data_IF_963625498039
#
_entry.id   IF_963625498039
#
_cell.length_a   1.000
_cell.length_b   1.000
_cell.length_c   1.000
_cell.angle_alpha   90.00
_cell.angle_beta   90.00
_cell.angle_gamma   90.00
#
_symmetry.space_group_name_H-M   'P 1'
#
loop_
_entity.id
_entity.type
_entity.pdbx_description
1 polymer ?
#
# COMPACT_ATOMS: atom_id res chain seq x y z
N UNK A 1 -19.54 10.99 -35.25
CA UNK A 1 -17.85 12.43 -35.14
C UNK A 1 -18.24 12.88 -33.81
N UNK A 2 -17.68 12.99 -32.75
CA UNK A 2 -17.68 13.42 -31.40
C UNK A 2 -17.86 14.81 -31.58
N UNK A 3 -18.12 15.80 -30.22
CA UNK A 3 -18.32 17.17 -30.89
C UNK A 3 -17.02 17.71 -30.31
N UNK A 4 -15.89 18.71 -30.72
CA UNK A 4 -14.99 18.96 -30.08
C UNK A 4 -15.39 19.55 -28.39
N UNK A 5 -14.01 18.90 -27.85
CA UNK A 5 -13.95 19.33 -26.56
C UNK A 5 -12.85 20.03 -25.80
N UNK A 6 -13.49 21.45 -25.29
CA UNK A 6 -12.16 22.14 -24.70
C UNK A 6 -12.26 22.17 -23.28
N UNK A 7 -11.07 22.16 -22.66
CA UNK A 7 -10.58 22.67 -21.52
C UNK A 7 -11.38 23.10 -20.70
N UNK A 8 -11.95 22.69 -19.51
CA UNK A 8 -12.99 23.89 -18.73
C UNK A 8 -12.50 24.70 -18.01
N UNK A 9 -12.77 25.82 -17.79
CA UNK A 9 -12.15 27.21 -17.37
C UNK A 9 -12.10 26.98 -15.04
N UNK A 10 -13.58 25.81 -15.03
CA UNK A 10 -13.29 25.69 -14.12
C UNK A 10 -13.59 24.38 -13.26
N UNK A 11 -14.33 24.27 -12.51
CA UNK A 11 -14.81 22.67 -12.08
C UNK A 11 -15.35 21.74 -12.64
N UNK A 12 -14.31 20.86 -13.28
CA UNK A 12 -14.83 19.53 -14.47
C UNK A 12 -15.86 18.43 -13.78
N UNK A 13 -16.87 18.76 -14.94
CA UNK A 13 -18.12 18.05 -14.73
C UNK A 13 -17.95 17.00 -15.07
N UNK A 14 -18.96 15.59 -14.79
CA UNK A 14 -18.80 14.54 -15.25
C UNK A 14 -19.05 14.70 -16.92
N UNK A 15 -20.48 15.76 -16.66
CA UNK A 15 -20.36 15.50 -18.28
C UNK A 15 -19.33 16.33 -19.29
N UNK A 16 -18.47 16.91 -19.35
CA UNK A 16 -17.36 17.30 -19.28
C UNK A 16 -16.41 15.94 -19.87
N UNK A 17 -16.34 15.15 -18.89
CA UNK A 17 -15.13 14.15 -18.82
C UNK A 17 -15.88 12.82 -19.15
N UNK A 18 -17.56 12.92 -19.51
CA UNK A 18 -17.77 11.42 -20.25
C UNK A 18 -17.67 12.19 -22.02
N UNK A 19 -17.78 13.24 -22.21
CA UNK A 19 -17.76 13.74 -23.28
C UNK A 19 -15.76 13.49 -23.73
N UNK A 20 -15.56 14.05 -22.90
CA UNK A 20 -13.67 13.87 -22.95
C UNK A 20 -13.10 12.71 -23.39
N UNK A 21 -13.79 11.70 -22.48
CA UNK A 21 -13.18 9.75 -22.74
C UNK A 21 -14.21 9.51 -23.67
N UNK A 22 -15.69 9.72 -24.01
CA UNK A 22 -16.33 8.66 -24.97
C UNK A 22 -15.48 8.34 -26.31
N UNK A 23 -14.60 9.14 -27.12
CA UNK A 23 -14.02 7.84 -27.84
C UNK A 23 -13.09 7.36 -27.74
N UNK A 24 -12.22 7.25 -26.47
CA UNK A 24 -11.35 6.36 -25.67
C UNK A 24 -12.25 5.20 -25.13
N UNK A 25 -13.07 5.55 -24.52
CA UNK A 25 -14.54 4.70 -23.71
C UNK A 25 -15.08 3.62 -24.90
N UNK A 26 -15.73 3.94 -26.14
CA UNK A 26 -16.04 3.39 -27.48
C UNK A 26 -14.86 2.48 -27.84
N UNK A 27 -14.07 2.88 -27.98
CA UNK A 27 -12.47 1.92 -28.45
C UNK A 27 -12.19 0.64 -27.44
N UNK A 28 -12.58 1.10 -26.13
CA UNK A 28 -11.91 0.17 -25.04
C UNK A 28 -12.99 -0.69 -24.96
N UNK A 29 -14.36 -0.15 -24.86
CA UNK A 29 -15.76 -1.76 -24.97
C UNK A 29 -15.73 -2.20 -26.24
N UNK A 30 -14.88 -1.85 -27.40
CA UNK A 30 -15.10 -2.60 -28.71
C UNK A 30 -13.88 -3.41 -28.52
N UNK A 31 -12.66 -3.53 -28.15
CA UNK A 31 -11.46 -3.80 -28.13
C UNK A 31 -10.66 -4.08 -27.18
N UNK A 32 -11.11 -4.17 -26.38
CA UNK A 32 -10.55 -4.21 -24.71
C UNK A 32 -11.45 -4.70 -23.43
N UNK A 33 -12.70 -5.01 -23.45
CA UNK A 33 -13.35 -4.59 -22.85
C UNK A 33 -13.55 -5.51 -21.45
N UNK A 34 -12.54 -5.86 -21.18
CA UNK A 34 -11.95 -6.95 -19.87
C UNK A 34 -11.39 -5.55 -18.95
N UNK A 35 -10.63 -5.27 -19.91
CA UNK A 35 -9.25 -4.06 -18.92
C UNK A 35 -9.60 -3.02 -18.96
N UNK A 36 -11.19 -2.41 -19.70
CA UNK A 36 -11.31 -1.15 -19.95
C UNK A 36 -10.94 0.05 -18.51
N UNK A 37 -11.84 -0.55 -17.26
CA UNK A 37 -11.76 0.02 -16.19
C UNK A 37 -10.39 0.05 -15.67
N UNK A 38 -9.37 -0.57 -15.78
CA UNK A 38 -7.88 -0.51 -15.61
C UNK A 38 -7.31 0.43 -15.97
N UNK A 39 -7.47 0.42 -17.80
CA UNK A 39 -7.00 1.49 -18.49
C UNK A 39 -7.19 2.59 -18.17
N UNK A 40 -8.46 2.74 -18.35
CA UNK A 40 -8.86 4.26 -17.96
C UNK A 40 -8.91 5.11 -16.85
N UNK A 41 -8.22 3.91 -15.67
CA UNK A 41 -7.41 4.71 -14.32
C UNK A 41 -6.59 5.45 -14.92
N UNK A 42 -5.73 4.64 -15.39
CA UNK A 42 -4.04 5.25 -16.19
C UNK A 42 -4.10 6.22 -17.09
N UNK A 43 -5.17 7.08 -17.41
CA UNK A 43 -5.27 7.66 -18.69
C UNK A 43 -5.80 8.48 -18.41
N UNK A 44 -5.05 9.82 -18.52
CA UNK A 44 -5.08 11.18 -18.62
C UNK A 44 -5.65 12.13 -19.75
N UNK A 45 -7.01 12.44 -20.04
CA UNK A 45 -7.14 13.33 -21.16
C UNK A 45 -6.10 14.63 -21.27
N UNK A 46 -5.47 14.52 -22.45
CA UNK A 46 -4.38 15.77 -23.00
C UNK A 46 -4.94 16.96 -23.32
N UNK A 47 -6.23 17.01 -24.01
CA UNK A 47 -6.61 17.90 -25.11
C UNK A 47 -7.31 17.27 -26.41
N UNK A 48 -8.08 18.24 -26.86
CA UNK A 48 -8.67 17.99 -28.66
C UNK A 48 -8.01 19.35 -29.13
N UNK A 49 -7.10 19.01 -29.98
CA UNK A 49 -6.53 19.80 -30.76
C UNK A 49 -6.18 19.07 -32.23
N UNK A 50 -6.28 20.50 -33.20
CA UNK A 50 -7.07 20.22 -34.38
C UNK A 50 -7.47 18.60 -34.82
N UNK A 51 -8.79 18.55 -33.93
CA UNK A 51 -9.54 17.70 -34.45
C UNK A 51 -9.30 16.23 -33.99
N UNK A 52 -8.52 15.95 -33.08
CA UNK A 52 -8.01 14.89 -32.51
C UNK A 52 -8.07 14.73 -30.97
N UNK A 53 -8.41 13.94 -29.91
CA UNK A 53 -8.46 13.61 -29.02
C UNK A 53 -7.04 12.90 -28.52
N UNK A 54 -6.44 13.77 -27.59
CA UNK A 54 -5.29 12.74 -26.88
C UNK A 54 -5.34 12.50 -25.36
N UNK A 55 -4.96 11.42 -25.22
CA UNK A 55 -4.52 11.16 -24.11
C UNK A 55 -3.19 10.77 -23.60
N UNK A 56 -2.72 10.45 -22.92
CA UNK A 56 -1.20 10.50 -21.97
C UNK A 56 -1.81 9.28 -20.84
N UNK A 57 -0.76 8.28 -20.80
CA UNK A 57 -0.84 7.05 -20.05
C UNK A 57 0.14 7.89 -19.11
N UNK A 58 -0.33 7.45 -17.53
CA UNK A 58 0.18 8.57 -16.17
C UNK A 58 1.64 7.95 -15.54
N UNK A 59 1.34 6.45 -16.36
CA UNK A 59 2.63 5.89 -15.58
C UNK A 59 4.09 6.00 -16.63
N UNK A 60 3.90 5.15 -17.87
CA UNK A 60 4.89 5.15 -18.46
C UNK A 60 5.00 6.74 -19.74
N UNK A 61 4.14 7.08 -19.83
CA UNK A 61 4.02 8.36 -20.50
C UNK A 61 3.51 8.08 -21.74
N UNK A 62 3.43 7.12 -22.53
CA UNK A 62 2.67 6.67 -23.99
C UNK A 62 1.48 7.03 -23.86
N UNK A 63 1.21 7.96 -25.65
CA UNK A 63 0.13 8.01 -25.66
C UNK A 63 -1.03 7.54 -26.54
N UNK A 64 -1.96 7.99 -26.65
CA UNK A 64 -3.32 7.42 -27.75
C UNK A 64 -3.53 8.58 -28.28
N UNK A 65 -4.15 8.96 -29.43
CA UNK A 65 -4.43 9.75 -30.41
C UNK A 65 -5.87 9.32 -31.47
N UNK A 66 -7.07 9.62 -31.09
CA UNK A 66 -8.53 9.54 -31.55
C UNK A 66 -8.71 10.60 -32.77
N UNK A 67 -9.21 10.56 -34.06
CA UNK A 67 -9.40 11.55 -34.81
C UNK A 67 -10.94 12.05 -34.00
N UNK A 68 -11.32 12.85 -34.95
CA UNK A 68 -12.96 13.39 -34.71
C UNK A 68 -14.28 12.38 -34.71
N UNK A 69 -13.67 11.20 -36.15
CA UNK A 69 -14.74 10.74 -35.97
C UNK A 69 -14.47 9.08 -34.36
N UNK A 70 -13.87 9.08 -34.38
CA UNK A 70 -13.40 8.13 -33.31
C UNK A 70 -12.79 7.47 -33.56
N UNK A 71 -11.69 7.67 -34.83
CA UNK A 71 -11.03 6.33 -35.47
C UNK A 71 -9.64 6.48 -34.61
N UNK A 72 -9.26 5.86 -34.56
CA UNK A 72 -7.94 5.54 -33.56
C UNK A 72 -6.92 5.73 -35.19
N UNK A 73 -5.62 7.00 -34.03
CA UNK A 73 -5.23 7.78 -35.66
C UNK A 73 -3.64 7.35 -34.82
N UNK A 74 -3.24 7.37 -33.62
CA UNK A 74 -1.79 6.86 -33.04
C UNK A 74 -2.36 6.41 -32.00
N UNK A 75 -1.30 5.04 -31.51
CA UNK A 75 -1.07 4.17 -30.27
C UNK A 75 0.23 3.64 -30.19
N UNK A 76 0.91 4.45 -29.47
CA UNK A 76 2.34 3.97 -28.64
C UNK A 76 2.38 2.65 -28.10
N UNK A 77 3.38 1.71 -28.37
CA UNK A 77 3.47 0.64 -27.54
C UNK A 77 3.57 1.15 -26.01
N UNK A 78 2.75 0.29 -25.77
CA UNK A 78 2.65 0.20 -23.79
C UNK A 78 1.39 0.86 -23.76
N UNK A 79 1.05 2.19 -24.30
CA UNK A 79 -0.40 2.85 -23.90
C UNK A 79 -1.72 1.94 -23.48
N UNK A 80 -1.60 0.94 -24.30
CA UNK A 80 -2.53 -0.12 -23.86
C UNK A 80 -2.18 -1.85 -22.96
N UNK A 81 -0.98 -1.82 -23.49
CA UNK A 81 -0.44 -2.83 -22.65
C UNK A 81 0.35 -2.91 -21.62
N UNK A 82 -0.08 -2.27 -20.62
CA UNK A 82 0.76 -2.03 -19.52
C UNK A 82 0.44 -2.91 -18.78
N UNK A 83 1.49 -3.87 -17.71
CA UNK A 83 1.45 -5.00 -16.85
C UNK A 83 0.67 -4.48 -15.57
N UNK A 84 -0.85 -4.78 -15.44
CA UNK A 84 -1.78 -3.49 -13.98
C UNK A 84 -1.44 -4.36 -12.94
N UNK A 85 -0.81 -5.89 -12.96
CA UNK A 85 -0.54 -6.77 -11.98
C UNK A 85 0.26 -5.97 -10.28
N UNK A 86 0.82 -5.25 -10.62
CA UNK A 86 1.76 -3.90 -9.55
C UNK A 86 1.02 -3.14 -9.51
N UNK A 87 -0.06 -2.05 -10.28
CA UNK A 87 -0.66 -0.77 -9.98
C UNK A 87 -2.32 -1.90 -9.14
N UNK A 88 -2.79 -2.94 -9.47
CA UNK A 88 -3.73 -3.36 -8.90
C UNK A 88 -3.43 -4.86 -8.95
N UNK A 89 -2.94 -5.37 -7.91
CA UNK A 89 -2.62 -6.29 -7.27
C UNK A 89 -3.96 -7.14 -7.10
N UNK A 90 -4.12 -8.17 -7.45
CA UNK A 90 -5.37 -9.28 -7.61
C UNK A 90 -5.23 -9.02 -5.95
N UNK A 91 -6.89 -9.51 -4.91
CA UNK A 91 -7.28 -9.29 -4.46
C UNK A 91 -6.75 -11.22 -3.79
N UNK A 92 -5.99 -10.45 -2.38
CA UNK A 92 -5.64 -12.07 -2.06
C UNK A 92 -6.81 -13.03 -1.29
N UNK A 93 -7.69 -14.01 -1.55
CA UNK A 93 -8.40 -14.51 -1.67
C UNK A 93 -7.91 -15.39 -0.01
N UNK A 94 -7.82 -15.03 0.93
CA UNK A 94 -7.80 -15.78 2.12
C UNK A 94 -9.06 -16.61 2.76
N UNK A 95 -8.47 -17.65 3.04
CA UNK A 95 -9.32 -18.54 3.96
C UNK A 95 -10.29 -17.91 4.98
N UNK A 96 -11.22 -18.28 5.57
CA UNK A 96 -11.80 -17.69 7.07
C UNK A 96 -10.70 -18.38 8.28
N UNK A 97 -10.62 -17.39 8.86
CA UNK A 97 -9.31 -17.62 10.13
C UNK A 97 -9.89 -19.04 10.56
N UNK A 98 -11.01 -19.26 11.02
CA UNK A 98 -11.55 -20.63 11.74
C UNK A 98 -10.58 -21.68 10.58
N UNK A 99 -10.60 -21.76 9.52
CA UNK A 99 -10.03 -22.67 8.72
C UNK A 99 -8.47 -22.59 8.44
N UNK A 100 -8.15 -21.62 9.03
CA UNK A 100 -6.46 -21.26 8.90
C UNK A 100 -5.80 -22.05 10.44
N UNK A 101 -4.49 -22.46 9.88
CA UNK A 101 -3.96 -22.99 10.73
C UNK A 101 -3.04 -21.34 11.49
N UNK A 102 -3.31 -21.33 12.57
CA UNK A 102 -2.50 -19.77 13.60
C UNK A 102 -1.84 -20.35 14.89
N UNK A 103 -0.71 -20.09 14.74
CA UNK A 103 -0.25 -20.51 16.07
C UNK A 103 -0.28 -19.65 17.66
N UNK A 104 -0.38 -20.89 18.51
CA UNK A 104 -1.57 -20.64 19.65
C UNK A 104 -0.59 -19.48 20.37
N UNK A 105 0.29 -19.24 20.10
CA UNK A 105 1.33 -18.22 20.66
C UNK A 105 0.66 -16.48 19.93
N UNK A 106 0.09 -16.74 18.89
CA UNK A 106 -0.37 -15.43 18.14
C UNK A 106 -2.19 -15.27 18.65
N UNK A 107 -2.56 -15.93 19.05
CA UNK A 107 -3.91 -16.05 19.38
C UNK A 107 -3.73 -15.48 21.15
N UNK A 108 -2.57 -16.40 21.42
CA UNK A 108 -2.88 -16.02 22.81
C UNK A 108 -2.48 -14.42 23.39
N UNK A 109 -1.12 -14.24 22.41
CA UNK A 109 -0.89 -12.57 22.20
C UNK A 109 -2.08 -11.82 22.44
N UNK A 110 -2.53 -12.10 21.49
CA UNK A 110 -3.88 -10.97 20.67
C UNK A 110 -4.91 -10.96 21.82
N UNK A 111 -4.96 -12.01 22.37
CA UNK A 111 -5.95 -11.83 23.43
C UNK A 111 -5.94 -11.54 24.77
N UNK A 112 -4.22 -11.34 25.34
CA UNK A 112 -4.03 -10.92 26.37
C UNK A 112 -3.57 -9.48 26.19
N UNK A 113 -3.10 -9.03 25.20
CA UNK A 113 -2.62 -7.80 24.77
C UNK A 113 -3.67 -6.64 24.19
N UNK A 114 -4.56 -7.03 23.52
CA UNK A 114 -5.56 -6.57 23.41
C UNK A 114 -7.11 -5.89 24.02
N UNK A 115 -7.60 -5.05 23.95
CA UNK A 115 -8.68 -4.95 24.27
C UNK A 115 -9.88 -5.60 23.72
N UNK A 116 -10.76 -5.72 23.93
CA UNK A 116 -12.22 -6.38 22.81
C UNK A 116 -12.07 -5.65 21.99
N UNK A 117 -12.68 -4.19 22.20
CA UNK A 117 -13.11 -3.35 21.27
C UNK A 117 -12.02 -3.34 19.92
N UNK A 118 -10.72 -3.31 20.43
CA UNK A 118 -9.56 -3.24 19.43
C UNK A 118 -9.62 -4.42 18.79
N UNK A 119 -9.17 -5.62 19.79
CA UNK A 119 -9.52 -6.74 18.87
C UNK A 119 -10.44 -7.17 18.07
N UNK A 120 -11.54 -7.11 18.04
CA UNK A 120 -13.19 -6.86 16.98
C UNK A 120 -12.66 -6.20 15.83
N UNK A 121 -12.06 -5.04 15.56
CA UNK A 121 -10.89 -4.25 14.30
C UNK A 121 -9.79 -4.72 14.21
N UNK A 122 -8.92 -5.28 14.55
CA UNK A 122 -7.68 -5.38 14.30
C UNK A 122 -7.07 -7.06 14.48
N UNK A 123 -7.65 -7.60 14.56
CA UNK A 123 -7.63 -8.93 15.06
C UNK A 123 -7.24 -9.81 13.90
N UNK A 124 -7.67 -10.19 12.88
CA UNK A 124 -7.06 -10.25 11.49
C UNK A 124 -5.92 -9.84 11.10
N UNK A 125 -5.78 -8.74 11.34
CA UNK A 125 -4.18 -8.11 10.47
C UNK A 125 -3.42 -8.31 11.74
N UNK A 126 -3.66 -8.40 13.21
CA UNK A 126 -2.60 -8.57 13.92
C UNK A 126 -1.93 -9.74 13.80
N UNK A 127 -3.20 -10.98 13.30
CA UNK A 127 -2.68 -12.25 13.86
C UNK A 127 -2.33 -12.83 12.64
N UNK A 128 -2.54 -11.97 10.85
CA UNK A 128 -1.61 -12.04 10.05
C UNK A 128 -0.05 -11.40 10.06
N UNK A 129 -0.05 -10.44 10.54
CA UNK A 129 1.16 -9.77 11.11
C UNK A 129 1.44 -10.77 11.60
N UNK A 130 1.93 -11.12 13.08
CA UNK A 130 2.54 -12.37 14.13
C UNK A 130 2.51 -13.19 13.52
N UNK A 131 1.57 -14.24 12.75
CA UNK A 131 1.84 -15.59 12.04
C UNK A 131 2.99 -15.33 10.82
N UNK A 132 3.24 -14.41 10.06
CA UNK A 132 3.65 -14.34 8.89
C UNK A 132 4.85 -13.78 8.69
N UNK A 133 4.78 -12.52 9.36
CA UNK A 133 5.90 -11.50 9.57
C UNK A 133 6.53 -11.52 10.58
N UNK A 134 6.07 -11.26 12.44
CA UNK A 134 6.85 -11.16 13.17
C UNK A 134 7.42 -11.99 13.88
N UNK A 135 6.20 -13.74 13.77
CA UNK A 135 6.41 -14.73 14.38
C UNK A 135 7.78 -15.36 13.76
N UNK A 136 8.04 -15.30 12.75
CA UNK A 136 9.30 -16.22 11.91
C UNK A 136 10.73 -15.37 12.44
N UNK A 137 10.89 -13.96 12.99
CA UNK A 137 11.76 -13.81 13.66
C UNK A 137 12.11 -13.81 14.85
N UNK A 138 10.85 -13.99 15.59
CA UNK A 138 11.27 -14.22 17.13
C UNK A 138 10.54 -15.58 17.49
N UNK A 139 10.52 -16.86 16.25
CA UNK A 139 10.44 -18.23 16.49
C UNK A 139 9.15 -17.94 17.56
N UNK A 140 8.20 -17.22 17.01
CA UNK A 140 6.95 -17.38 17.78
C UNK A 140 6.70 -16.66 19.53
N UNK A 141 7.66 -16.24 19.72
CA UNK A 141 7.74 -15.89 21.17
C UNK A 141 7.72 -14.50 21.16
N UNK A 142 6.35 -13.45 21.42
CA UNK A 142 5.79 -12.36 21.59
C UNK A 142 6.52 -11.63 22.81
N UNK A 143 7.42 -12.16 23.69
CA UNK A 143 7.16 -11.35 25.13
C UNK A 143 7.66 -9.90 25.14
N UNK A 144 8.46 -9.84 23.98
CA UNK A 144 9.01 -8.53 24.00
C UNK A 144 7.81 -7.42 23.05
N UNK A 145 7.20 -7.48 22.25
CA UNK A 145 6.21 -6.85 21.60
C UNK A 145 5.18 -6.30 22.53
N UNK A 146 4.81 -4.97 22.59
CA UNK A 146 3.99 -4.12 23.44
C UNK A 146 3.27 -3.52 22.42
N UNK A 147 1.53 -2.84 22.75
CA UNK A 147 0.68 -2.19 22.22
C UNK A 147 0.70 -1.05 22.34
N UNK A 148 -0.01 -0.13 21.85
CA UNK A 148 0.10 1.15 21.97
C UNK A 148 0.83 1.78 21.77
N UNK A 149 0.94 3.43 21.54
CA UNK A 149 1.45 4.46 21.60
C UNK A 149 3.04 4.24 21.96
N UNK A 150 3.78 4.48 21.41
CA UNK A 150 5.53 4.32 22.52
C UNK A 150 5.53 5.43 22.75
N UNK A 151 5.02 6.71 22.84
CA UNK A 151 5.67 7.78 23.38
C UNK A 151 4.88 8.32 24.44
N UNK A 152 5.52 7.96 26.13
CA UNK A 152 4.88 8.12 26.84
C UNK A 152 3.82 9.61 27.25
N UNK A 153 3.04 9.46 28.02
CA UNK A 153 2.08 10.47 27.95
C UNK A 153 1.13 11.13 27.22
N UNK A 154 1.30 10.57 25.91
CA UNK A 154 0.33 10.45 24.57
C UNK A 154 -0.83 9.69 24.57
N UNK A 155 -2.00 10.12 23.98
CA UNK A 155 -3.46 9.37 24.05
C UNK A 155 -3.55 8.28 22.48
N UNK A 156 -3.70 7.03 22.53
CA UNK A 156 -3.22 6.18 21.87
C UNK A 156 -4.57 6.63 20.50
N UNK A 157 -4.34 6.88 19.13
CA UNK A 157 -4.93 7.13 17.98
C UNK A 157 -6.02 6.20 18.11
N UNK A 158 -7.54 6.39 17.71
CA UNK A 158 -8.87 5.98 17.74
C UNK A 158 -8.64 4.85 16.19
N UNK A 159 -7.64 5.49 15.13
CA UNK A 159 -7.69 5.28 13.76
C UNK A 159 -6.45 4.13 13.51
N UNK A 160 -5.59 4.04 14.19
CA UNK A 160 -4.18 3.44 14.21
C UNK A 160 -4.36 2.51 15.43
N UNK A 161 -3.85 1.63 15.35
CA UNK A 161 -2.85 0.14 16.23
C UNK A 161 -1.34 0.34 16.43
N UNK A 162 -0.41 0.72 17.45
CA UNK A 162 0.83 0.73 17.02
C UNK A 162 1.41 -0.23 17.94
N UNK A 163 2.21 -1.35 17.41
CA UNK A 163 2.98 -2.66 18.06
C UNK A 163 4.82 -2.29 18.04
N UNK A 164 5.27 -2.57 19.00
CA UNK A 164 6.76 -2.21 18.85
C UNK A 164 7.41 -3.28 19.82
N UNK A 165 8.35 -3.72 19.37
CA UNK A 165 9.28 -4.31 19.72
C UNK A 165 9.88 -3.21 21.15
N UNK A 166 10.33 -4.05 22.54
CA UNK A 166 10.59 -3.24 23.53
C UNK A 166 12.10 -3.35 24.07
N UNK A 167 12.98 -4.26 23.16
CA UNK A 167 14.00 -4.98 23.75
C UNK A 167 14.94 -4.40 22.26
N UNK A 168 14.92 -3.71 21.34
CA UNK A 168 15.53 -3.39 19.76
C UNK A 168 16.14 -2.14 20.59
N UNK A 169 17.66 -1.98 20.16
CA UNK A 169 18.41 -0.71 20.10
C UNK A 169 17.62 0.18 19.28
N UNK A 170 17.36 0.20 17.94
CA UNK A 170 16.67 1.21 16.97
C UNK A 170 15.21 1.05 17.76
N UNK A 171 14.64 3.10 17.76
CA UNK A 171 12.57 2.48 17.64
C UNK A 171 12.29 2.33 16.54
N UNK A 172 11.83 0.87 16.81
CA UNK A 172 11.02 0.84 15.58
C UNK A 172 9.71 0.98 16.07
N UNK A 173 8.23 1.08 15.31
CA UNK A 173 6.95 0.67 15.53
C UNK A 173 6.19 0.20 14.09
N UNK A 174 5.50 -0.40 14.21
CA UNK A 174 4.34 -1.07 13.23
C UNK A 174 3.85 -0.48 13.76
N UNK A 175 2.55 0.27 12.38
CA UNK A 175 1.58 0.51 12.95
C UNK A 175 0.40 0.18 12.07
N UNK A 176 -0.47 -0.27 12.40
CA UNK A 176 -1.60 -0.85 11.40
C UNK A 176 -2.93 0.50 11.39
N UNK A 177 -2.70 0.49 9.82
CA UNK A 177 -3.62 1.73 9.96
C UNK A 177 -5.08 1.30 9.59
N UNK A 178 -5.85 1.88 10.06
CA UNK A 178 -7.62 1.60 9.74
C UNK A 178 -8.22 2.06 8.66
N UNK A 179 -9.29 1.61 8.63
CA UNK A 179 -10.06 1.78 7.09
C UNK A 179 -10.59 3.14 7.03
N UNK A 180 -10.63 3.64 8.08
CA UNK A 180 -11.49 5.15 8.33
C UNK A 180 -10.15 6.25 7.64
N UNK A 181 -9.08 6.03 8.26
CA UNK A 181 -7.96 6.60 7.15
C UNK A 181 -7.80 6.31 5.78
N UNK A 182 -7.82 5.30 5.29
CA UNK A 182 -7.80 4.54 3.94
C UNK A 182 -9.03 5.09 2.87
N UNK A 183 -9.95 4.82 3.64
CA UNK A 183 -11.00 4.98 2.85
C UNK A 183 -12.00 6.67 2.79
N UNK A 184 -11.12 7.24 3.67
CA UNK A 184 -11.34 9.01 4.25
C UNK A 184 -12.78 8.93 4.76
N UNK A 185 -13.14 7.76 5.22
CA UNK A 185 -14.12 7.79 5.89
C UNK A 185 -13.93 8.31 7.13
N UNK A 186 -13.10 8.73 7.94
CA UNK A 186 -13.05 9.74 9.09
C UNK A 186 -13.39 11.12 9.10
N UNK A 187 -13.44 11.91 10.24
CA UNK A 187 -13.35 13.41 10.55
C UNK A 187 -11.68 14.02 10.33
N UNK A 188 -11.93 14.92 9.90
CA UNK A 188 -10.46 16.36 9.35
C UNK A 188 -10.05 15.89 10.67
N UNK A 189 -9.95 16.21 11.99
CA UNK A 189 -9.73 16.27 13.00
C UNK A 189 -8.99 14.54 13.38
N UNK A 190 -9.59 13.50 13.28
CA UNK A 190 -8.96 12.77 13.11
C UNK A 190 -7.55 12.12 12.22
N UNK A 191 -8.17 12.37 10.67
CA UNK A 191 -6.53 12.77 9.96
C UNK A 191 -5.79 13.51 10.27
N UNK A 192 -6.00 14.84 10.84
CA UNK A 192 -5.27 15.25 11.07
C UNK A 192 -4.04 14.91 12.52
N UNK A 193 -4.90 14.40 13.20
CA UNK A 193 -4.33 13.43 14.78
C UNK A 193 -3.65 12.30 14.09
N UNK A 194 -4.10 11.61 12.99
CA UNK A 194 -3.02 10.65 12.66
C UNK A 194 -1.81 11.32 11.83
N UNK A 195 -1.80 12.09 10.86
CA UNK A 195 -0.60 12.90 10.41
C UNK A 195 0.38 13.51 11.64
N UNK A 196 -0.24 14.17 12.38
CA UNK A 196 0.62 14.56 13.77
C UNK A 196 1.31 13.95 14.46
N UNK A 197 0.95 12.20 14.77
CA UNK A 197 1.07 11.57 15.40
C UNK A 197 2.48 11.11 14.96
N UNK A 198 1.92 10.14 13.58
CA UNK A 198 3.30 9.97 12.57
C UNK A 198 4.60 10.82 12.28
N UNK A 199 4.01 12.63 12.45
CA UNK A 199 5.00 13.16 12.16
C UNK A 199 6.14 13.73 13.66
N UNK A 200 5.19 13.64 14.93
CA UNK A 200 5.34 13.40 16.18
C UNK A 200 6.72 12.06 16.36
N UNK A 201 6.51 10.48 15.87
CA UNK A 201 6.85 9.37 15.77
C UNK A 201 8.30 9.75 15.07
N UNK A 202 8.52 10.30 14.06
CA UNK A 202 9.88 10.56 13.07
C UNK A 202 10.42 11.89 13.88
N UNK A 203 9.87 12.63 15.21
CA UNK A 203 10.26 13.92 15.84
C UNK A 203 11.34 13.04 16.69
N UNK A 204 10.62 11.63 17.21
CA UNK A 204 11.52 11.49 18.24
C UNK A 204 12.21 10.31 17.76
N UNK A 205 12.89 9.74 17.21
CA UNK A 205 13.56 9.07 15.81
C UNK A 205 13.17 7.92 16.28
N UNK A 206 11.53 7.49 15.97
CA UNK A 206 10.93 6.37 15.46
C UNK A 206 11.17 5.96 14.32
N UNK A 207 11.35 5.38 13.84
CA UNK A 207 10.97 4.44 12.69
C UNK A 207 9.46 4.16 12.45
N UNK A 208 8.85 4.36 11.83
CA UNK A 208 7.36 4.12 11.56
C UNK A 208 7.21 3.35 10.54
N UNK A 209 6.85 2.40 10.52
CA UNK A 209 6.07 1.55 9.32
C UNK A 209 4.81 0.82 9.75
N UNK A 210 4.21 1.82 8.28
CA UNK A 210 3.21 1.76 8.76
C UNK A 210 2.36 1.11 7.34
N UNK A 211 1.31 -0.10 7.72
CA UNK A 211 0.37 -0.99 6.64
C UNK A 211 -1.01 -0.79 6.87
N UNK A 212 -1.51 -1.24 5.63
CA UNK A 212 -3.07 -1.32 5.38
C UNK A 212 -3.11 -2.89 5.53
N UNK A 213 -4.45 -3.23 5.82
CA UNK A 213 -4.70 -4.77 5.58
C UNK A 213 -4.54 -5.25 4.25
N UNK A 214 -4.60 -4.56 3.27
CA UNK A 214 -4.15 -4.96 1.57
C UNK A 214 -2.67 -4.99 1.86
N UNK A 215 -1.63 -4.49 2.43
CA UNK A 215 -0.18 -4.38 2.20
C UNK A 215 0.17 -5.87 2.69
N UNK A 216 -0.69 -6.57 3.90
CA UNK A 216 -0.52 -8.14 4.08
C UNK A 216 -1.31 -8.52 3.43
N UNK A 217 -2.47 -8.68 2.62
CA UNK A 217 -3.24 -9.19 2.01
C UNK A 217 -2.84 -8.97 0.61
N UNK A 218 -1.26 -8.94 0.28
CA UNK A 218 -0.35 -8.81 -1.10
C UNK A 218 0.38 -10.13 -1.08
N UNK A 219 0.06 -10.83 -2.19
CA UNK A 219 1.53 -11.46 -2.49
C UNK A 219 2.54 -11.13 -3.19
N UNK A 220 2.37 -10.04 -2.92
CA UNK A 220 3.43 -8.84 -3.22
C UNK A 220 4.82 -9.29 -2.04
N UNK A 221 5.73 -10.27 -2.45
CA UNK A 221 7.23 -10.09 -1.69
C UNK A 221 7.47 -8.81 -1.09
N UNK A 222 7.69 -7.49 -1.74
CA UNK A 222 8.22 -6.25 -1.32
C UNK A 222 7.74 -5.96 -0.45
N UNK A 223 6.23 -6.15 0.36
CA UNK A 223 5.92 -5.81 1.75
C UNK A 223 6.80 -6.68 2.57
N UNK A 224 6.93 -7.75 2.77
CA UNK A 224 7.15 -8.55 3.38
C UNK A 224 8.66 -8.28 3.87
N UNK A 225 9.58 -8.43 2.46
CA UNK A 225 10.78 -8.39 2.21
C UNK A 225 11.54 -7.14 2.74
N UNK A 226 10.61 -6.11 2.87
CA UNK A 226 10.49 -4.59 2.95
C UNK A 226 10.94 -4.84 4.43
N UNK A 227 10.18 -5.17 5.60
CA UNK A 227 9.76 -5.96 6.69
C UNK A 227 10.84 -6.40 7.24
N UNK A 228 11.42 -7.32 6.71
CA UNK A 228 12.18 -8.38 6.96
C UNK A 228 13.46 -7.43 6.91
N UNK A 229 13.86 -6.89 5.96
CA UNK A 229 14.81 -6.04 6.07
C UNK A 229 15.07 -4.72 6.85
N UNK A 230 13.95 -4.47 7.38
CA UNK A 230 13.92 -3.41 8.25
C UNK A 230 14.29 -3.79 9.59
N UNK A 231 13.64 -4.86 10.27
CA UNK A 231 13.89 -5.84 11.15
C UNK A 231 15.58 -5.83 11.35
N UNK A 232 16.16 -6.79 10.44
CA UNK A 232 17.96 -6.99 10.31
C UNK A 232 18.56 -5.82 10.84
N UNK A 233 17.93 -4.03 9.50
CA UNK A 233 18.56 -3.45 10.29
C UNK A 233 18.60 -2.98 11.40
N UNK A 234 17.37 -2.84 12.65
CA UNK A 234 17.61 -2.54 13.32
C UNK A 234 17.63 -3.71 14.96
N UNK A 235 17.91 -4.66 14.50
CA UNK A 235 18.88 -5.51 15.03
C UNK A 235 20.39 -5.44 14.82
N UNK A 236 20.60 -4.23 15.53
CA UNK A 236 21.91 -3.82 15.14
C UNK A 236 22.67 -4.59 16.72
N UNK A 237 22.82 -6.30 16.37
CA UNK A 237 23.30 -7.10 16.88
C UNK A 237 24.67 -6.31 17.44
N UNK A 238 25.79 -6.20 18.80
CA UNK A 238 26.30 -6.08 19.06
C UNK A 238 27.70 -6.49 18.05
N UNK A 239 28.86 -5.65 17.18
CA UNK A 239 29.43 -6.59 16.75
C UNK A 239 30.67 -7.03 17.24
N UNK A 240 30.32 -8.71 17.63
CA UNK A 240 31.06 -9.87 17.86
C UNK A 240 31.27 -10.17 17.38
N UNK A 241 30.82 -10.21 16.16
CA UNK A 241 30.43 -11.16 14.95
C UNK A 241 31.36 -10.26 13.58
N UNK A 242 32.82 -9.42 14.02
CA UNK A 242 33.28 -9.67 13.10
C UNK A 242 33.89 -11.05 12.56
N UNK A 243 33.00 -11.50 11.71
CA UNK A 243 33.32 -12.83 10.54
C UNK A 243 34.81 -11.72 9.83
N UNK A 244 35.60 -11.95 9.96
CA UNK A 244 36.84 -11.13 9.30
C UNK A 244 36.57 -11.64 7.81
N UNK A 245 36.51 -10.62 6.68
CA UNK A 245 35.81 -10.70 5.63
C UNK A 245 37.22 -10.77 5.10
N UNK A 246 38.61 -10.59 5.26
CA UNK A 246 39.68 -10.79 5.29
C UNK A 246 39.92 -12.35 4.97
N UNK A 247 39.44 -12.80 6.02
CA UNK A 247 39.53 -14.40 6.36
C UNK A 247 38.90 -15.35 4.86
N UNK A 248 38.12 -15.11 4.30
CA UNK A 248 37.40 -15.64 3.73
C UNK A 248 37.85 -14.92 2.21
N UNK A 249 38.70 -14.09 2.11
CA UNK A 249 39.68 -14.08 0.68
C UNK A 249 40.97 -15.02 0.84
N UNK A 250 41.58 -15.54 1.69
CA UNK A 250 42.10 -16.59 1.77
C UNK A 250 41.96 -18.16 1.14
N UNK A 251 40.61 -18.49 1.87
CA UNK A 251 39.98 -19.73 1.22
C UNK A 251 39.55 -19.85 -0.49
N UNK A 252 39.75 -19.24 -1.18
CA UNK A 252 40.02 -20.32 -2.56
C UNK A 252 41.18 -20.92 -2.51
N UNK A 253 40.72 -22.08 -2.36
CA UNK A 253 41.82 -23.21 -2.40
C UNK A 253 40.97 -24.47 -2.47
#
# INVERSE_FOLDING_TARGET
MYAKVNYPKGKITKEWSDRAFAPLIDYLEKFCPEDKDKIMVCLTFMGNEEGKFHYKHRVNKSYIVFDQEGALVSLNEGALNFDYKELFPEPVIRKPIEERFIHPNAIQWVDRNLKSKVARRYREEMLIFLQEIWGLHVNYDYSDLKVGYPVRKRRDSRCCLYVYPSNYEKQIVFQVIGDEIVERSCTRKQYNDYLWENNWLTLEDWKVIGFIREDLDSESPDFREFVERIIEIAEWRDPVYEINYAALKDMNL
#
